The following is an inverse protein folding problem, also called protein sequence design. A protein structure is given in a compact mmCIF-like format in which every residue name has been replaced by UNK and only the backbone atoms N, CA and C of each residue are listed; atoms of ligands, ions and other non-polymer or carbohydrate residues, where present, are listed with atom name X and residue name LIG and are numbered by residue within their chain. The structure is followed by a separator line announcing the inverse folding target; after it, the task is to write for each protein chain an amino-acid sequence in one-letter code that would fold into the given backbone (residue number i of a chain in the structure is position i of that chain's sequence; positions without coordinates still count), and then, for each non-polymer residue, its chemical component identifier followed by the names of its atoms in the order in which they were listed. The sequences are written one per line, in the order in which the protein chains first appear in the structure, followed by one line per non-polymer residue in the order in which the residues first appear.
data_IF_064338387482
#
_entry.id   IF_064338387482
#
_cell.length_a   1.000
_cell.length_b   1.000
_cell.length_c   1.000
_cell.angle_alpha   90.00
_cell.angle_beta   90.00
_cell.angle_gamma   90.00
#
_symmetry.space_group_name_H-M   'P 1'
#
loop_
_entity.id
_entity.type
_entity.pdbx_description
1 polymer ?
#
# COMPACT_ATOMS: atom_id res chain seq x y z
N UNK A 1 10.42 4.04 24.50
CA UNK A 1 9.19 4.76 24.85
C UNK A 1 8.24 5.14 23.84
N UNK A 2 6.84 5.06 24.31
CA UNK A 2 5.81 4.50 22.73
C UNK A 2 5.52 6.20 22.65
N UNK A 3 4.95 5.83 21.46
CA UNK A 3 4.97 7.22 20.37
C UNK A 3 3.82 7.78 20.91
N UNK A 4 2.55 7.64 21.99
CA UNK A 4 1.90 7.98 23.03
C UNK A 4 2.43 9.03 23.88
N UNK A 5 3.72 8.61 24.14
CA UNK A 5 4.78 9.80 25.02
C UNK A 5 4.75 10.60 24.47
N UNK A 6 5.70 10.87 22.91
CA UNK A 6 6.13 11.88 22.03
C UNK A 6 4.92 12.63 21.77
N UNK A 7 3.95 11.97 21.28
CA UNK A 7 2.48 12.72 20.80
C UNK A 7 1.60 11.91 20.50
N UNK A 8 0.98 12.45 22.38
CA UNK A 8 -0.17 12.05 22.73
C UNK A 8 -1.59 12.40 21.58
N UNK A 9 -2.27 11.03 21.31
CA UNK A 9 -3.40 11.21 20.51
C UNK A 9 -4.26 12.16 21.01
N UNK A 10 -5.00 12.99 20.21
CA UNK A 10 -5.56 14.38 20.68
C UNK A 10 -6.88 13.42 21.88
N UNK A 11 -7.27 12.31 21.54
CA UNK A 11 -8.00 11.52 22.27
C UNK A 11 -8.06 10.25 22.06
N UNK A 12 -8.37 9.42 23.42
CA UNK A 12 -8.27 7.94 23.37
C UNK A 12 -8.88 7.03 21.88
N UNK A 13 -9.67 8.01 21.56
CA UNK A 13 -9.83 7.11 20.09
C UNK A 13 -9.23 7.47 19.25
N UNK A 14 -8.42 8.43 19.06
CA UNK A 14 -7.48 9.10 18.01
C UNK A 14 -6.79 7.64 17.22
N UNK A 15 -6.39 8.16 15.91
CA UNK A 15 -6.18 6.77 15.38
C UNK A 15 -5.14 7.62 13.83
N UNK A 16 -3.63 7.73 14.48
CA UNK A 16 -2.57 8.47 13.50
C UNK A 16 -2.82 7.70 12.32
N UNK A 17 -3.09 6.66 12.10
CA UNK A 17 -3.45 6.08 10.41
C UNK A 17 -4.38 7.30 9.85
N UNK A 18 -5.37 7.56 10.45
CA UNK A 18 -6.08 8.63 9.41
C UNK A 18 -5.80 9.42 9.01
N UNK A 19 -4.61 10.46 10.24
CA UNK A 19 -3.84 11.24 9.49
C UNK A 19 -2.72 10.84 8.76
N UNK A 20 -1.90 10.15 9.03
CA UNK A 20 -0.42 9.72 8.31
C UNK A 20 -1.25 8.66 6.48
N UNK A 21 -1.55 8.27 6.75
CA UNK A 21 -2.19 7.21 5.56
C UNK A 21 -2.59 7.28 4.53
N UNK A 22 -2.74 6.93 3.16
CA UNK A 22 -3.77 7.27 2.38
C UNK A 22 -2.54 5.95 1.52
N UNK A 23 -4.62 5.33 0.88
CA UNK A 23 -4.21 4.22 0.04
C UNK A 23 -4.92 4.91 -1.53
N UNK A 24 -4.23 4.60 -2.81
CA UNK A 24 -4.70 5.13 -3.86
C UNK A 24 -4.73 3.68 -5.11
N UNK A 25 -5.49 3.67 -5.39
CA UNK A 25 -6.71 2.25 -6.12
C UNK A 25 -6.70 3.43 -7.77
N UNK A 26 -5.33 3.50 -8.76
CA UNK A 26 -5.68 4.55 -9.97
C UNK A 26 -6.65 3.75 -10.96
N UNK A 27 -6.48 2.63 -10.90
CA UNK A 27 -7.46 2.16 -12.15
C UNK A 27 -8.97 1.80 -11.48
N UNK A 28 -9.40 2.10 -10.67
CA UNK A 28 -10.49 2.13 -9.94
C UNK A 28 -11.10 3.73 -10.00
N UNK A 29 -10.23 4.54 -9.74
CA UNK A 29 -10.57 5.80 -9.19
C UNK A 29 -10.62 5.84 -8.08
N UNK A 30 -10.35 5.06 -6.92
CA UNK A 30 -10.55 5.15 -5.69
C UNK A 30 -9.75 5.26 -4.82
N UNK A 31 -9.76 5.71 -3.78
CA UNK A 31 -8.93 6.01 -2.42
C UNK A 31 -9.22 5.59 -1.21
N UNK A 32 -8.69 5.46 -0.37
CA UNK A 32 -8.95 4.92 1.38
C UNK A 32 -8.04 5.63 1.85
N UNK A 33 -8.76 6.41 3.42
CA UNK A 33 -7.32 6.68 4.90
C UNK A 33 -7.07 6.15 5.17
N UNK A 34 -7.04 4.73 5.26
CA UNK A 34 -6.46 3.71 5.88
C UNK A 34 -6.92 2.20 5.39
N UNK A 35 -5.71 1.25 5.42
CA UNK A 35 -5.91 -0.21 4.61
C UNK A 35 -7.44 -0.96 5.27
N UNK A 36 -7.93 -0.73 6.28
CA UNK A 36 -9.10 -1.06 7.20
C UNK A 36 -10.57 -0.32 6.27
N UNK A 37 -10.18 0.68 5.89
CA UNK A 37 -11.69 1.36 5.36
C UNK A 37 -11.69 1.26 4.26
N UNK A 38 -13.18 1.26 3.65
CA UNK A 38 -13.72 0.78 2.39
C UNK A 38 -13.12 2.21 1.62
N UNK A 39 -13.14 1.80 0.20
CA UNK A 39 -12.55 2.71 -0.88
C UNK A 39 -13.83 3.40 -1.15
N UNK A 40 -13.22 5.18 -1.50
CA UNK A 40 -13.94 5.62 -1.72
C UNK A 40 -13.76 6.71 -3.20
N UNK A 41 -14.38 7.04 -4.30
CA UNK A 41 -14.44 7.94 -5.24
C UNK A 41 -13.30 8.62 -5.17
N UNK A 42 -12.82 8.89 -6.30
CA UNK A 42 -11.42 10.04 -5.85
C UNK A 42 -12.18 11.39 -6.07
N UNK A 43 -12.55 12.64 -5.77
CA UNK A 43 -12.98 13.50 -5.93
C UNK A 43 -12.36 14.20 -7.33
N UNK A 44 -12.96 15.45 -7.90
CA UNK A 44 -12.54 16.07 -9.45
C UNK A 44 -10.99 17.11 -8.63
N UNK A 45 -10.90 17.53 -7.22
CA UNK A 45 -9.80 18.41 -6.56
C UNK A 45 -9.08 17.49 -6.19
N UNK A 46 -8.85 16.17 -6.74
CA UNK A 46 -7.54 15.05 -6.58
C UNK A 46 -7.57 15.40 -4.42
N UNK A 47 -8.43 15.99 -3.61
CA UNK A 47 -7.86 16.20 -2.02
C UNK A 47 -8.05 14.83 -1.55
N UNK A 48 -8.24 13.46 -2.25
CA UNK A 48 -8.69 12.59 -1.23
C UNK A 48 -8.14 12.55 -0.01
N UNK A 49 -6.52 12.36 0.50
CA UNK A 49 -6.52 13.09 2.03
C UNK A 49 -7.01 13.42 2.47
N UNK A 50 -7.67 14.55 2.12
CA UNK A 50 -9.07 15.22 3.17
C UNK A 50 -10.24 15.49 2.51
N UNK A 51 -10.63 14.11 2.21
CA UNK A 51 -12.42 14.18 1.66
C UNK A 51 -13.28 14.33 2.89
N UNK A 52 -14.22 14.74 2.66
CA UNK A 52 -15.15 14.64 3.89
C UNK A 52 -15.17 13.63 4.56
N UNK A 53 -15.35 12.61 4.59
CA UNK A 53 -15.48 11.19 5.13
C UNK A 53 -14.55 11.31 5.71
N UNK A 54 -12.90 11.42 5.58
CA UNK A 54 -11.73 11.23 6.15
C UNK A 54 -11.47 12.40 7.45
N UNK A 55 -12.29 13.60 6.99
CA UNK A 55 -12.47 14.92 7.38
C UNK A 55 -13.24 14.88 8.74
N UNK A 56 -14.05 14.36 8.20
CA UNK A 56 -15.63 13.93 9.26
C UNK A 56 -15.07 12.77 10.41
N UNK A 57 -14.32 11.76 9.84
CA UNK A 57 -13.81 10.69 10.63
C UNK A 57 -12.52 11.23 11.64
N UNK A 58 -11.89 12.41 11.64
CA UNK A 58 -10.98 12.80 12.15
C UNK A 58 -11.54 13.59 13.31
N UNK A 59 -12.14 14.73 12.62
CA UNK A 59 -13.69 15.36 14.14
C UNK A 59 -13.97 14.65 15.20
N UNK A 60 -14.94 13.77 15.26
CA UNK A 60 -15.37 12.51 15.62
C UNK A 60 -14.18 12.10 16.72
N UNK A 61 -13.27 11.67 15.95
CA UNK A 61 -12.02 11.48 16.69
C UNK A 61 -11.42 11.96 17.73
N UNK A 62 -11.68 13.30 17.35
CA UNK A 62 -11.01 14.23 18.36
C UNK A 62 -11.64 14.43 19.05
N UNK A 63 -13.16 14.45 19.06
CA UNK A 63 -14.12 14.54 19.72
C UNK A 63 -14.55 13.07 20.69
N UNK A 64 -13.05 12.01 20.80
CA UNK A 64 -13.54 11.21 21.62
C UNK A 64 -14.44 9.80 21.26
N UNK A 65 -15.10 10.21 19.71
CA UNK A 65 -16.13 9.16 19.42
C UNK A 65 -15.04 8.69 18.37
N UNK A 66 -15.83 7.26 17.98
CA UNK A 66 -15.81 6.35 17.71
C UNK A 66 -16.38 6.30 15.77
N UNK A 67 -15.63 6.84 14.64
CA UNK A 67 -16.85 6.63 13.20
C UNK A 67 -17.27 5.39 13.46
N UNK A 68 -18.63 5.01 13.22
CA UNK A 68 -19.42 4.17 13.32
C UNK A 68 -20.49 4.05 11.88
N UNK A 69 -20.09 4.31 11.15
CA UNK A 69 -21.05 4.96 9.49
C UNK A 69 -20.60 3.38 8.89
N UNK A 70 -20.08 2.50 9.39
CA UNK A 70 -19.52 1.24 8.57
C UNK A 70 -18.46 1.04 7.47
N UNK A 71 -17.85 2.56 7.49
CA UNK A 71 -16.61 2.36 6.32
C UNK A 71 -14.94 1.42 7.16
N UNK A 72 -15.49 1.05 8.46
CA UNK A 72 -13.90 0.32 8.45
C UNK A 72 -13.47 0.50 9.76
N UNK A 73 -13.65 1.38 10.36
CA UNK A 73 -13.06 1.96 12.03
C UNK A 73 -13.41 1.37 13.14
N UNK A 74 -14.74 0.47 12.94
CA UNK A 74 -15.08 -0.05 13.95
C UNK A 74 -14.41 -1.91 13.97
N UNK A 75 -13.85 -2.07 12.88
CA UNK A 75 -12.92 -3.17 12.72
C UNK A 75 -11.52 -3.25 14.44
N UNK A 76 -11.12 -1.76 14.25
CA UNK A 76 -9.97 -1.80 15.36
C UNK A 76 -11.09 -1.24 16.44
N UNK A 77 -11.93 -1.29 16.68
CA UNK A 77 -12.95 -0.47 17.92
C UNK A 77 -13.84 -2.05 18.55
N UNK A 78 -14.20 -2.64 17.66
CA UNK A 78 -13.84 -4.20 18.04
C UNK A 78 -12.98 -5.13 18.43
N UNK A 79 -12.20 -5.34 17.64
CA UNK A 79 -10.83 -6.04 18.22
C UNK A 79 -10.19 -5.13 19.73
N UNK A 80 -10.08 -4.03 19.49
CA UNK A 80 -10.06 -3.38 21.40
C UNK A 80 -10.83 -3.58 22.17
N UNK A 81 -12.38 -3.79 21.89
CA UNK A 81 -12.90 -4.55 23.21
C UNK A 81 -12.63 -5.80 23.49
N UNK A 82 -12.42 -7.08 22.21
CA UNK A 82 -12.22 -8.17 22.24
C UNK A 82 -10.89 -8.70 23.05
N UNK A 83 -9.30 -8.00 22.53
CA UNK A 83 -7.90 -8.35 22.97
C UNK A 83 -7.23 -7.37 22.99
N UNK A 84 -8.13 -6.35 23.41
CA UNK A 84 -7.36 -4.74 23.68
C UNK A 84 -6.27 -4.23 22.67
N UNK A 85 -6.13 -5.07 21.66
CA UNK A 85 -4.90 -4.67 20.40
C UNK A 85 -5.49 -4.47 18.98
N UNK A 86 -5.36 -3.63 18.29
CA UNK A 86 -5.76 -3.10 17.16
C UNK A 86 -4.46 -2.28 15.55
N UNK A 87 -4.70 -2.40 15.18
CA UNK A 87 -3.82 -1.77 14.11
C UNK A 87 -3.55 -0.64 14.68
N UNK A 88 -4.41 0.04 15.15
CA UNK A 88 -4.09 1.48 15.88
C UNK A 88 -3.43 1.56 16.55
N UNK A 89 -3.27 0.44 17.51
CA UNK A 89 -2.67 0.46 19.18
C UNK A 89 -1.42 0.15 18.54
N UNK A 90 -1.03 -1.02 18.32
CA UNK A 90 0.03 -1.71 17.30
C UNK A 90 0.25 -0.81 16.86
N UNK A 91 0.44 0.59 16.10
CA UNK A 91 0.83 1.83 15.34
C UNK A 91 1.17 2.68 16.70
N UNK A 92 0.36 2.96 17.01
CA UNK A 92 0.70 4.17 18.33
C UNK A 92 1.77 3.14 19.52
N UNK A 93 1.97 1.77 19.44
CA UNK A 93 3.27 1.22 20.23
C UNK A 93 4.39 1.48 19.98
N UNK A 94 4.54 2.05 18.83
CA UNK A 94 5.54 1.10 17.75
C UNK A 94 6.88 2.86 17.95
N UNK A 95 7.57 3.12 18.66
CA UNK A 95 8.15 4.52 18.53
C UNK A 95 8.43 4.69 17.21
N UNK A 96 8.74 3.76 15.90
CA UNK A 96 9.88 4.65 15.15
C UNK A 96 8.55 5.12 14.02
N UNK A 97 7.16 4.88 14.25
CA UNK A 97 6.41 5.66 13.85
C UNK A 97 6.11 6.69 13.90
N UNK A 98 6.61 7.64 14.83
CA UNK A 98 6.66 9.20 15.49
C UNK A 98 7.14 10.01 14.01
N UNK A 99 7.59 9.09 13.01
CA UNK A 99 8.30 9.70 11.89
C UNK A 99 7.32 10.13 11.03
N UNK A 100 5.64 9.36 11.33
CA UNK A 100 4.74 9.20 9.87
C UNK A 100 3.90 10.10 10.46
N UNK A 101 4.08 11.20 12.14
CA UNK A 101 3.05 11.94 11.85
C UNK A 101 3.11 13.00 11.37
N UNK A 102 2.18 13.72 11.10
CA UNK A 102 1.94 14.69 9.92
C UNK A 102 2.08 15.88 10.51
N UNK A 103 3.28 17.12 9.73
CA UNK A 103 4.09 18.22 10.80
C UNK A 103 2.96 19.09 10.84
N UNK A 104 1.59 19.82 10.48
CA UNK A 104 0.54 19.87 10.72
C UNK A 104 -0.21 19.36 12.06
N UNK A 105 0.10 18.08 12.16
CA UNK A 105 -0.44 18.05 13.53
C UNK A 105 0.61 17.86 14.34
N UNK A 106 1.70 18.17 14.31
CA UNK A 106 2.53 18.65 15.59
C UNK A 106 2.13 19.73 15.25
N UNK A 107 2.43 20.66 14.90
CA UNK A 107 1.80 22.44 15.04
C UNK A 107 0.42 22.95 15.05
N UNK A 108 -0.46 22.03 15.06
CA UNK A 108 -1.69 21.99 15.57
C UNK A 108 -2.22 20.75 15.87
N UNK A 109 -2.16 19.83 17.28
CA UNK A 109 -3.06 19.04 17.50
C UNK A 109 -4.42 18.28 17.03
N UNK A 110 -5.02 19.13 16.64
CA UNK A 110 -6.66 18.96 16.11
C UNK A 110 -6.83 19.20 14.67
N UNK A 111 -5.56 19.85 14.12
CA UNK A 111 -5.77 19.75 12.80
C UNK A 111 -7.01 18.86 12.18
N UNK A 112 -7.88 18.83 11.29
CA UNK A 112 -8.59 17.64 10.80
C UNK A 112 -8.13 17.55 9.29
N UNK A 113 -7.68 18.74 8.43
CA UNK A 113 -6.48 18.67 7.26
C UNK A 113 -5.33 18.55 7.50
N UNK A 114 -4.30 17.92 6.55
CA UNK A 114 -2.86 17.08 6.88
C UNK A 114 -2.45 16.77 5.45
N UNK A 115 -1.40 17.01 4.77
CA UNK A 115 -0.74 16.11 3.62
C UNK A 115 -0.54 14.79 4.70
N UNK A 116 -0.92 13.80 3.90
CA UNK A 116 -0.45 12.41 3.97
C UNK A 116 1.27 12.25 4.16
N UNK A 117 1.79 11.23 4.89
CA UNK A 117 3.07 11.10 4.76
C UNK A 117 3.43 9.60 5.05
N UNK A 118 2.47 9.05 4.23
CA UNK A 118 2.58 7.57 4.21
C UNK A 118 1.20 7.20 2.83
N UNK A 119 2.11 6.71 1.58
CA UNK A 119 1.08 6.67 0.71
C UNK A 119 1.12 5.25 -0.02
N UNK A 120 0.39 4.46 -0.06
CA UNK A 120 0.12 3.23 -0.74
C UNK A 120 -0.17 3.34 -1.91
N UNK A 121 0.30 3.12 -3.04
CA UNK A 121 -0.15 3.14 -4.58
C UNK A 121 -0.27 1.48 -5.24
N UNK A 122 -1.83 1.66 -5.96
CA UNK A 122 -2.18 0.73 -6.62
C UNK A 122 -2.28 1.13 -7.97
N UNK A 123 -1.53 0.48 -9.06
CA UNK A 123 -1.48 1.49 -10.22
C UNK A 123 -2.77 0.67 -10.94
N UNK A 124 -2.38 -0.34 -11.47
CA UNK A 124 -3.27 -1.56 -12.06
C UNK A 124 -3.58 -2.96 -11.05
N UNK A 125 -4.44 -3.78 -11.50
CA UNK A 125 -4.73 -5.03 -11.36
C UNK A 125 -4.17 -6.38 -12.39
N UNK A 126 -2.97 -5.27 -12.85
CA UNK A 126 -1.99 -6.52 -14.03
C UNK A 126 -1.27 -7.61 -12.95
N UNK A 127 -1.70 -8.98 -12.98
CA UNK A 127 -0.79 -9.64 -12.05
C UNK A 127 -0.91 -10.85 -13.40
N UNK A 128 0.47 -11.94 -12.87
CA UNK A 128 0.32 -13.21 -13.60
C UNK A 128 0.27 -14.61 -12.50
N UNK A 129 -0.78 -13.73 -11.46
CA UNK A 129 -1.26 -15.17 -10.68
C UNK A 129 -2.48 -14.59 -10.36
N UNK A 130 -3.25 -15.96 -9.25
CA UNK A 130 -4.93 -16.35 -9.15
C UNK A 130 -4.94 -16.74 -7.55
N UNK A 131 -4.24 -16.14 -6.95
CA UNK A 131 -4.59 -16.18 -5.25
C UNK A 131 -5.84 -16.67 -5.03
N UNK A 132 -6.07 -17.89 -4.13
CA UNK A 132 -7.47 -17.90 -3.47
C UNK A 132 -8.37 -16.51 -2.65
N UNK A 133 -7.14 -15.82 -2.29
CA UNK A 133 -7.92 -14.75 -1.63
C UNK A 133 -7.87 -13.49 -2.15
N UNK A 134 -7.24 -13.55 -3.42
CA UNK A 134 -7.12 -12.20 -4.51
C UNK A 134 -8.35 -12.46 -5.34
N UNK A 135 -9.09 -11.64 -5.69
CA UNK A 135 -10.29 -11.37 -6.42
C UNK A 135 -9.73 -10.56 -7.68
N UNK A 136 -10.70 -10.31 -8.83
CA UNK A 136 -10.45 -9.77 -10.08
C UNK A 136 -10.00 -7.97 -9.78
N UNK A 137 -10.41 -7.37 -9.31
CA UNK A 137 -9.82 -5.69 -8.97
C UNK A 137 -8.37 -5.90 -8.30
N UNK A 138 -7.66 -7.01 -8.09
CA UNK A 138 -6.25 -6.82 -7.81
C UNK A 138 -5.68 -7.92 -8.66
N UNK A 139 -6.31 -8.46 -9.68
CA UNK A 139 -5.67 -9.84 -10.18
C UNK A 139 -6.43 -9.64 -11.61
N UNK A 140 -5.24 -9.49 -13.06
CA UNK A 140 -6.17 -9.40 -14.10
C UNK A 140 -6.22 -10.69 -14.60
N UNK A 141 -5.32 -11.81 -14.19
CA UNK A 141 -5.61 -13.06 -14.39
C UNK A 141 -6.69 -14.05 -13.79
N UNK A 142 -7.41 -13.53 -12.54
CA UNK A 142 -8.43 -13.77 -12.00
C UNK A 142 -9.90 -13.03 -12.86
N UNK A 143 -9.71 -11.63 -13.11
CA UNK A 143 -10.62 -11.14 -13.74
C UNK A 143 -10.65 -11.52 -15.81
N UNK A 144 -9.73 -12.17 -16.05
CA UNK A 144 -9.92 -12.97 -17.11
C UNK A 144 -10.78 -14.32 -17.05
N UNK A 145 -10.43 -15.11 -15.67
CA UNK A 145 -10.82 -16.17 -15.79
C UNK A 145 -12.05 -16.41 -15.88
N UNK A 146 -12.75 -15.38 -15.00
CA UNK A 146 -13.90 -14.78 -14.82
C UNK A 146 -15.24 -14.28 -15.31
N UNK A 147 -14.20 -13.55 -15.99
CA UNK A 147 -14.87 -13.20 -17.61
C UNK A 147 -15.01 -14.22 -18.74
N UNK A 148 -14.04 -15.26 -18.95
CA UNK A 148 -14.64 -16.70 -19.86
C UNK A 148 -15.48 -17.22 -18.90
N UNK A 149 -15.56 -17.45 -17.41
CA UNK A 149 -16.66 -18.49 -17.61
C UNK A 149 -18.02 -17.86 -17.21
N UNK A 150 -18.23 -16.55 -17.93
CA UNK A 150 -19.47 -16.03 -17.84
C UNK A 150 -19.69 -15.26 -16.86
N UNK A 151 -19.03 -15.04 -15.37
CA UNK A 151 -19.48 -15.04 -13.87
C UNK A 151 -20.09 -13.74 -13.97
N UNK A 152 -20.53 -13.50 -13.06
CA UNK A 152 -21.49 -11.70 -13.32
C UNK A 152 -20.59 -11.23 -12.33
N UNK A 153 -20.12 -11.12 -11.67
CA UNK A 153 -19.06 -10.26 -10.75
C UNK A 153 -18.54 -9.72 -11.19
N UNK A 154 -17.60 -9.90 -12.81
CA UNK A 154 -16.75 -8.80 -13.38
C UNK A 154 -17.70 -8.17 -14.58
N UNK A 155 -19.21 -8.28 -14.52
CA UNK A 155 -19.89 -6.86 -15.20
C UNK A 155 -19.58 -6.00 -15.25
N UNK A 156 -19.05 -5.22 -16.44
CA UNK A 156 -18.27 -4.04 -16.94
C UNK A 156 -16.95 -3.93 -16.76
N UNK A 157 -16.51 -5.03 -15.82
CA UNK A 157 -14.84 -4.98 -16.04
C UNK A 157 -14.21 -5.85 -17.63
N UNK A 158 -13.43 -5.24 -18.02
CA UNK A 158 -12.61 -5.68 -19.46
C UNK A 158 -11.17 -5.83 -18.50
N UNK A 159 -10.64 -6.79 -18.36
CA UNK A 159 -9.41 -7.62 -18.14
C UNK A 159 -8.20 -7.08 -18.73
N UNK A 160 -8.46 -6.33 -20.11
CA UNK A 160 -6.90 -6.18 -20.81
C UNK A 160 -7.05 -4.17 -21.03
N UNK A 161 -8.76 -3.60 -21.18
CA UNK A 161 -8.56 -2.35 -21.32
C UNK A 161 -8.59 -1.44 -19.39
N UNK A 162 -7.44 -0.91 -19.51
CA UNK A 162 -7.96 0.58 -18.53
C UNK A 162 -8.93 1.49 -19.59
N UNK A 163 -9.72 2.13 -18.79
CA UNK A 163 -11.00 3.18 -19.22
C UNK A 163 -10.21 4.20 -19.55
N UNK A 164 -10.90 4.73 -20.58
CA UNK A 164 -10.36 6.13 -21.15
C UNK A 164 -10.02 7.29 -20.52
N UNK A 165 -10.21 7.25 -19.20
CA UNK A 165 -10.00 8.13 -18.06
C UNK A 165 -8.73 8.10 -17.52
N UNK A 166 -7.84 6.80 -17.75
CA UNK A 166 -6.99 6.02 -16.76
C UNK A 166 -5.74 6.74 -17.06
N UNK A 167 -5.35 7.33 -17.84
CA UNK A 167 -4.10 8.40 -18.43
C UNK A 167 -4.44 9.47 -17.81
N UNK A 168 -6.13 9.91 -17.45
CA UNK A 168 -5.83 11.21 -16.91
C UNK A 168 -5.86 11.77 -15.41
N UNK A 169 -6.00 9.71 -15.08
CA UNK A 169 -6.18 10.08 -13.61
C UNK A 169 -4.51 9.90 -13.35
N UNK A 170 -3.48 8.80 -14.16
CA UNK A 170 -1.95 8.59 -13.95
C UNK A 170 -1.37 10.57 -13.80
N UNK A 171 -1.68 11.26 -15.05
CA UNK A 171 -1.34 12.42 -14.83
C UNK A 171 -1.64 13.80 -13.72
N UNK A 172 -2.65 13.26 -13.39
CA UNK A 172 -3.31 14.39 -12.15
C UNK A 172 -2.71 13.33 -10.82
N UNK A 173 -2.39 11.95 -10.78
CA UNK A 173 -0.84 11.95 -9.63
C UNK A 173 0.13 12.02 -9.88
N UNK A 174 0.79 12.28 -10.89
CA UNK A 174 2.16 13.03 -10.76
C UNK A 174 2.23 14.34 -10.31
N UNK A 175 1.14 15.14 -10.63
CA UNK A 175 0.83 16.25 -10.43
C UNK A 175 0.56 16.56 -8.75
N UNK A 176 -0.22 15.77 -8.24
CA UNK A 176 0.26 15.30 -7.12
C UNK A 176 1.25 15.02 -6.22
N UNK A 177 1.72 13.86 -6.77
CA UNK A 177 3.17 13.63 -6.48
C UNK A 177 4.28 15.28 -6.37
N UNK A 178 4.14 16.18 -7.41
CA UNK A 178 5.41 17.10 -7.50
C UNK A 178 4.57 17.68 -6.07
N UNK A 179 3.48 17.66 -5.73
CA UNK A 179 3.58 18.72 -4.75
C UNK A 179 3.43 18.46 -3.39
N UNK A 180 3.21 17.11 -2.85
CA UNK A 180 3.59 16.41 -2.14
C UNK A 180 4.71 15.35 -1.62
N UNK A 181 5.08 14.88 -2.50
CA UNK A 181 6.02 13.99 -2.25
C UNK A 181 7.33 14.01 -1.15
N UNK A 182 7.47 15.86 -1.10
CA UNK A 182 8.25 16.05 0.00
C UNK A 182 7.84 15.91 1.41
N UNK A 183 6.41 15.72 1.46
CA UNK A 183 6.09 15.52 3.05
C UNK A 183 5.68 13.90 2.99
N UNK A 184 5.97 13.08 2.32
CA UNK A 184 5.99 11.70 2.61
C UNK A 184 6.78 11.29 3.22
N UNK A 185 6.80 10.25 4.08
CA UNK A 185 7.76 9.75 5.01
C UNK A 185 7.96 7.64 4.51
N UNK A 186 6.97 7.43 3.59
CA UNK A 186 6.94 6.27 3.18
C UNK A 186 6.34 5.88 1.83
N UNK A 187 6.42 5.06 1.04
CA UNK A 187 5.62 5.11 -0.27
C UNK A 187 5.64 3.65 -0.82
N UNK A 188 4.61 3.17 -0.98
CA UNK A 188 4.45 1.76 -0.90
C UNK A 188 4.05 1.15 -2.57
N UNK A 189 4.58 0.88 -3.22
CA UNK A 189 3.68 0.16 -4.50
C UNK A 189 3.07 -1.24 -5.03
N UNK A 190 2.18 -1.34 -4.85
CA UNK A 190 1.52 -2.52 -4.78
C UNK A 190 0.60 -2.42 -5.59
N UNK A 191 -0.72 -3.67 -5.97
CA UNK A 191 -1.66 -3.93 -6.46
C UNK A 191 -0.90 -4.94 -8.15
N UNK A 192 -1.64 -5.65 -8.27
CA UNK A 192 -1.38 -7.15 -9.18
C UNK A 192 0.44 -7.06 -8.44
N UNK A 193 1.09 -7.19 -9.76
CA UNK A 193 2.20 -7.59 -9.65
C UNK A 193 3.13 -6.64 -10.21
N UNK A 194 3.73 -5.56 -9.35
CA UNK A 194 4.57 -4.60 -9.66
C UNK A 194 5.63 -4.58 -10.58
N UNK A 195 6.66 -6.16 -10.46
CA UNK A 195 7.10 -5.88 -11.45
C UNK A 195 7.06 -6.60 -13.44
N UNK A 196 5.83 -6.76 -13.20
CA UNK A 196 5.00 -6.58 -14.06
C UNK A 196 4.40 -5.32 -15.28
N UNK A 197 4.38 -4.11 -14.22
CA UNK A 197 3.40 -2.92 -14.44
C UNK A 197 4.27 -1.99 -15.41
N UNK A 198 4.14 -1.37 -16.45
CA UNK A 198 4.91 0.12 -17.15
C UNK A 198 4.80 0.59 -15.68
N UNK A 199 3.87 1.53 -14.98
CA UNK A 199 3.50 2.61 -14.34
C UNK A 199 4.86 2.59 -13.18
N UNK A 200 4.77 1.06 -12.75
CA UNK A 200 5.80 0.67 -11.50
C UNK A 200 7.25 1.30 -11.94
N UNK A 201 7.23 1.46 -12.84
CA UNK A 201 8.44 1.55 -13.69
C UNK A 201 8.99 3.06 -14.25
N UNK A 202 7.37 3.45 -14.39
CA UNK A 202 7.53 5.05 -14.58
C UNK A 202 7.95 6.01 -13.04
N UNK A 203 7.04 5.25 -12.14
CA UNK A 203 7.26 6.31 -10.68
C UNK A 203 8.51 5.51 -10.39
N UNK A 204 9.37 4.64 -10.38
CA UNK A 204 10.72 4.62 -9.94
C UNK A 204 11.20 5.37 -10.48
N UNK A 205 11.03 5.74 -12.12
CA UNK A 205 12.19 6.76 -12.46
C UNK A 205 11.74 7.89 -11.96
N UNK A 206 10.51 8.43 -11.98
CA UNK A 206 10.62 9.54 -11.56
C UNK A 206 10.57 10.02 -10.04
N UNK A 207 10.52 8.72 -9.07
CA UNK A 207 11.26 8.91 -7.44
C UNK A 207 12.53 9.24 -7.57
N UNK A 208 13.39 8.71 -8.80
CA UNK A 208 14.89 8.61 -9.05
C UNK A 208 15.00 9.87 -9.40
N UNK A 209 14.42 10.90 -10.11
CA UNK A 209 14.48 12.17 -10.67
C UNK A 209 14.03 13.24 -9.97
N UNK A 210 13.45 12.35 -8.61
CA UNK A 210 13.28 13.48 -7.52
C UNK A 210 13.50 13.19 -5.90
N UNK A 211 15.04 13.26 -5.58
CA UNK A 211 15.30 12.71 -4.81
C UNK A 211 14.61 13.13 -3.32
N UNK A 212 13.85 12.19 -2.70
CA UNK A 212 13.89 12.76 -0.97
C UNK A 212 14.26 11.45 -0.19
N UNK A 213 15.31 12.05 0.31
CA UNK A 213 15.92 10.92 1.25
C UNK A 213 15.61 10.63 2.83
N UNK A 214 14.29 11.25 3.08
CA UNK A 214 13.40 11.05 3.75
C UNK A 214 12.31 9.69 3.72
N UNK A 215 12.18 9.30 2.25
CA UNK A 215 11.42 8.68 2.31
C UNK A 215 11.64 6.80 2.67
N UNK A 216 11.37 6.13 3.16
CA UNK A 216 11.11 4.30 3.09
C UNK A 216 10.39 4.18 1.73
N UNK A 217 10.61 3.60 0.63
CA UNK A 217 10.09 2.78 -0.78
C UNK A 217 9.80 1.37 -0.22
N UNK A 218 8.68 0.74 -0.67
CA UNK A 218 8.68 -0.73 -0.40
C UNK A 218 7.71 -0.87 -1.67
N UNK A 219 7.89 -2.05 -1.91
CA UNK A 219 7.63 -2.63 -3.40
C UNK A 219 6.84 -3.97 -3.16
N UNK A 220 5.75 -4.42 -3.01
CA UNK A 220 5.12 -6.20 -2.70
C UNK A 220 5.35 -6.36 -4.20
N UNK A 221 5.88 -7.96 -4.17
CA UNK A 221 6.33 -8.52 -4.69
C UNK A 221 6.20 -10.20 -5.04
N UNK A 222 5.00 -10.69 -5.95
CA UNK A 222 4.82 -12.21 -5.83
C UNK A 222 6.35 -12.88 -6.23
N UNK A 223 6.89 -12.37 -6.79
CA UNK A 223 8.59 -12.93 -7.51
C UNK A 223 8.41 -14.13 -8.48
N UNK A 224 7.08 -13.96 -9.43
CA UNK A 224 6.54 -14.88 -10.29
C UNK A 224 7.32 -14.20 -11.52
N UNK A 225 8.57 -13.48 -11.50
CA UNK A 225 8.55 -12.57 -13.04
C UNK A 225 9.79 -13.72 -13.67
N UNK A 226 9.94 -13.79 -14.83
CA UNK A 226 10.93 -14.26 -15.47
C UNK A 226 12.05 -13.58 -14.96
N UNK A 227 13.16 -14.86 -14.91
CA UNK A 227 14.41 -13.95 -14.38
C UNK A 227 14.99 -12.89 -14.82
N UNK A 228 15.45 -12.85 -16.82
CA UNK A 228 16.31 -12.09 -16.89
C UNK A 228 15.44 -10.64 -16.85
N UNK A 229 13.75 -10.41 -16.78
CA UNK A 229 12.97 -9.10 -16.80
C UNK A 229 13.14 -8.77 -15.10
N UNK A 230 13.17 -9.63 -14.00
CA UNK A 230 13.15 -9.35 -12.79
C UNK A 230 14.56 -8.79 -12.39
N UNK A 231 15.68 -9.41 -13.14
CA UNK A 231 17.18 -8.77 -13.13
C UNK A 231 17.13 -7.30 -13.33
N UNK A 232 16.74 -6.58 -14.60
CA UNK A 232 16.65 -5.82 -14.69
C UNK A 232 15.65 -4.97 -14.12
N UNK A 233 14.39 -5.39 -13.56
CA UNK A 233 13.52 -4.79 -12.48
C UNK A 233 14.75 -4.07 -10.89
N UNK A 234 15.43 -5.10 -10.37
CA UNK A 234 15.96 -5.13 -9.84
C UNK A 234 17.11 -3.99 -9.77
N UNK A 235 17.55 -4.10 -11.20
CA UNK A 235 19.10 -2.79 -11.26
C UNK A 235 18.21 -1.85 -10.93
N UNK A 236 16.93 -1.25 -11.84
CA UNK A 236 16.35 0.00 -11.48
C UNK A 236 16.11 0.15 -10.13
N UNK A 237 15.48 -0.54 -8.93
CA UNK A 237 15.52 -0.57 -7.06
C UNK A 237 16.49 -0.28 -6.84
N UNK A 238 17.47 -1.29 -7.26
CA UNK A 238 19.27 -0.60 -6.90
C UNK A 238 19.29 1.56 -7.09
N UNK A 239 18.83 1.85 -7.83
CA UNK A 239 19.07 2.70 -8.61
C UNK A 239 17.96 3.79 -7.58
N UNK A 240 17.00 3.19 -7.52
CA UNK A 240 15.98 4.02 -6.58
C UNK A 240 16.88 4.41 -4.83
N UNK A 241 17.68 3.15 -4.67
CA UNK A 241 18.07 3.13 -3.02
C UNK A 241 18.94 4.02 -3.14
N UNK A 242 19.97 4.87 -4.37
CA UNK A 242 20.68 6.14 -3.82
C UNK A 242 19.96 7.64 -3.75
N UNK A 243 18.25 6.94 -3.40
CA UNK A 243 17.51 9.10 -3.75
C UNK A 243 16.07 8.50 -2.97
N UNK A 244 15.89 7.76 -2.23
CA UNK A 244 15.51 7.72 -1.03
C UNK A 244 16.42 7.13 0.05
N UNK A 245 15.51 7.29 1.38
CA UNK A 245 16.43 6.84 2.78
C UNK A 245 16.89 5.25 2.74
N UNK A 246 15.57 4.28 2.28
CA UNK A 246 15.92 2.60 2.42
C UNK A 246 14.70 2.59 1.51
N UNK A 247 14.94 1.31 0.42
CA UNK A 247 13.87 0.67 -0.39
C UNK A 247 14.32 -1.08 0.65
N UNK A 248 12.85 -1.71 0.28
CA UNK A 248 12.33 -2.79 0.50
C UNK A 248 11.69 -3.33 -0.17
N UNK A 249 12.06 -4.84 -0.63
CA UNK A 249 11.08 -5.62 -1.33
C UNK A 249 10.90 -6.69 -0.50
N UNK A 250 9.12 -6.39 -0.07
CA UNK A 250 8.29 -7.62 0.64
C UNK A 250 8.02 -8.68 -0.29
N UNK A 251 8.40 -9.82 -0.57
CA UNK A 251 8.32 -11.06 -0.88
C UNK A 251 6.86 -11.92 -0.91
N UNK A 252 5.80 -11.62 -1.09
CA UNK A 252 4.78 -11.85 -0.82
C UNK A 252 4.40 -13.53 -0.83
N UNK A 253 4.70 -14.69 0.12
CA UNK A 253 4.49 -16.07 0.37
C UNK A 253 3.88 -16.40 1.05
N UNK A 254 2.86 -17.32 1.52
CA UNK A 254 1.78 -17.48 2.55
C UNK A 254 2.51 -18.92 3.82
N UNK A 255 3.57 -19.98 2.39
CA UNK A 255 3.70 -20.67 2.53
C UNK A 255 4.63 -21.50 1.75
N UNK A 256 5.26 -23.01 2.61
CA UNK A 256 6.77 -23.56 1.46
C UNK A 256 6.01 -24.44 1.38
N UNK A 257 6.31 -25.32 -0.03
CA UNK A 257 5.95 -26.18 -0.63
C UNK A 257 4.25 -26.38 -1.39
N UNK A 258 4.00 -27.80 -1.53
CA UNK A 258 3.00 -27.61 -2.68
C UNK A 258 1.94 -26.83 -2.16
N UNK A 259 1.50 -26.39 -0.93
CA UNK A 259 0.02 -25.99 -0.17
C UNK A 259 0.52 -24.85 -1.19
N UNK A 260 1.76 -23.82 -1.30
CA UNK A 260 2.36 -22.16 -2.10
C UNK A 260 1.68 -22.39 -3.14
N UNK A 261 1.81 -23.51 -3.99
CA UNK A 261 1.42 -23.35 -5.59
C UNK A 261 -0.08 -23.65 -5.43
N UNK A 262 -1.01 -24.34 -4.23
CA UNK A 262 -2.25 -24.16 -4.20
C UNK A 262 -2.97 -22.91 -4.19
N UNK A 263 -2.20 -22.56 -2.88
CA UNK A 263 -2.91 -21.34 -2.38
C UNK A 263 -2.69 -19.98 -3.58
N UNK A 264 -1.76 -19.87 -3.97
CA UNK A 264 -1.35 -19.07 -4.80
C UNK A 264 -1.31 -19.25 -6.37
N UNK A 265 -2.43 -19.73 -7.27
CA UNK A 265 -2.05 -20.25 -8.53
C UNK A 265 -1.24 -19.50 -9.50
N UNK A 266 -0.25 -20.11 -9.87
CA UNK A 266 -0.09 -19.91 -10.97
C UNK A 266 2.17 -19.16 -9.99
N UNK A 267 1.77 -20.19 -8.54
CA UNK A 267 2.95 -19.99 -8.20
C UNK A 267 3.97 -21.25 -8.53
N UNK A 268 5.40 -20.61 -9.21
CA UNK A 268 6.26 -21.57 -9.40
C UNK A 268 7.47 -21.62 -8.29
N UNK A 269 7.88 -22.53 -7.81
CA UNK A 269 8.72 -22.72 -6.64
C UNK A 269 10.80 -22.33 -7.06
N UNK A 270 10.45 -22.86 -8.48
CA UNK A 270 11.60 -22.46 -9.04
C UNK A 270 11.90 -21.26 -9.16
N UNK A 271 11.19 -20.48 -9.83
CA UNK A 271 11.18 -19.11 -10.38
C UNK A 271 11.43 -18.28 -9.38
N UNK A 272 10.86 -18.79 -7.88
CA UNK A 272 9.89 -17.76 -7.01
C UNK A 272 11.72 -18.18 -5.88
N UNK A 273 12.65 -19.10 -6.18
CA UNK A 273 13.60 -19.35 -5.32
C UNK A 273 14.44 -18.68 -5.92
N UNK A 274 14.48 -18.55 -7.23
CA UNK A 274 15.93 -17.71 -8.40
C UNK A 274 15.73 -16.72 -7.84
N UNK A 275 14.52 -15.76 -8.38
CA UNK A 275 14.41 -14.40 -7.90
C UNK A 275 14.80 -14.23 -6.71
N UNK A 276 14.06 -14.81 -5.27
CA UNK A 276 14.21 -14.69 -4.22
C UNK A 276 16.09 -14.40 -4.32
N UNK A 277 16.80 -15.31 -4.37
CA UNK A 277 18.03 -15.86 -4.32
C UNK A 277 18.83 -14.57 -4.78
N UNK A 278 18.82 -14.66 -6.34
CA UNK A 278 19.30 -13.59 -6.66
C UNK A 278 18.68 -11.95 -6.25
N UNK A 279 17.67 -11.37 -5.42
CA UNK A 279 17.66 -10.72 -4.84
C UNK A 279 17.98 -10.45 -3.27
N UNK A 280 18.33 -11.68 -2.73
CA UNK A 280 19.25 -11.83 -1.51
C UNK A 280 20.68 -11.79 -1.92
N UNK A 281 21.39 -12.06 -2.63
CA UNK A 281 22.57 -11.87 -3.07
C UNK A 281 23.17 -10.22 -3.16
N UNK A 282 21.96 -9.34 -3.12
CA UNK A 282 22.31 -7.45 -2.63
C UNK A 282 21.81 -7.15 -1.42
N UNK A 283 21.27 -7.84 -0.82
CA UNK A 283 20.40 -7.98 0.50
C UNK A 283 20.66 -8.13 1.39
N UNK A 284 20.43 -7.44 2.57
CA UNK A 284 19.95 -7.90 4.04
C UNK A 284 18.77 -8.86 4.50
N UNK A 285 18.64 -10.06 4.42
CA UNK A 285 17.72 -10.67 4.86
C UNK A 285 17.02 -9.94 6.09
N UNK A 286 15.69 -9.23 6.44
CA UNK A 286 15.01 -9.68 7.49
C UNK A 286 13.80 -10.63 7.13
N UNK A 287 12.95 -11.72 7.85
CA UNK A 287 12.85 -12.29 8.07
C UNK A 287 11.31 -11.80 8.96
N UNK A 288 9.85 -11.42 8.97
CA UNK A 288 9.12 -11.07 10.37
C UNK A 288 7.86 -12.12 9.72
N UNK A 289 7.81 -13.49 10.70
CA UNK A 289 6.68 -13.97 10.69
C UNK A 289 5.53 -12.81 11.17
N UNK A 290 4.75 -12.47 10.33
CA UNK A 290 3.37 -11.99 11.40
C UNK A 290 2.14 -13.36 11.85
N UNK A 291 1.14 -13.61 12.43
CA UNK A 291 0.92 -14.90 12.61
C UNK A 291 -0.37 -15.44 11.44
N UNK A 292 0.07 -15.09 10.45
CA UNK A 292 -0.44 -15.49 9.20
C UNK A 292 -0.12 -15.61 7.98
N UNK A 293 1.20 -14.75 7.84
CA UNK A 293 1.96 -14.44 6.39
C UNK A 293 3.31 -14.86 6.57
N UNK A 294 3.93 -15.52 6.36
CA UNK A 294 5.57 -15.04 5.57
C UNK A 294 5.88 -14.42 5.05
N UNK A 295 6.47 -12.94 5.36
CA UNK A 295 6.65 -11.98 4.57
C UNK A 295 8.45 -11.62 5.06
N UNK A 296 8.53 -12.09 3.74
CA UNK A 296 10.11 -11.85 3.29
C UNK A 296 10.22 -10.91 3.15
N UNK A 297 11.16 -9.82 3.88
CA UNK A 297 11.91 -8.56 3.58
C UNK A 297 12.88 -8.49 3.27
N UNK A 298 13.52 -7.73 2.18
CA UNK A 298 14.63 -7.19 1.32
C UNK A 298 14.73 -6.24 1.50
N UNK A 299 15.92 -5.89 2.54
CA UNK A 299 16.80 -4.43 2.44
C UNK A 299 17.82 -3.75 1.41
N UNK A 300 17.42 -3.47 0.79
CA UNK A 300 18.38 -3.01 -0.47
C UNK A 300 19.31 -1.48 0.27
#
# INVERSE_FOLDING_TARGET
MSLAKWFPPPSDKACLLKWSQVSLYLWENMSSGCHRNKNELISEDYDFHNSAPVVEHREKMLRGEWPSDGRGCEHCRDQEKHSGISDRIQFLQNDANARYVPVELLKNPTATRVKPTMLSVHFNNKCNMKCIYCGPNQSSAWLLELTQSGSTRVNGMDPWELDATYHQRLAKFYIWMEENYSSLKAFDILGGEPFIQKETYDCIDWMIAHPNLEVDAEIYSNLQIKPELFKRGIQKVKDLAKTVRQVEITASIDCWGPASEYIRFGHDRATFEENLLYTVSYTHLRAHETGRNLVCRLLL
#
